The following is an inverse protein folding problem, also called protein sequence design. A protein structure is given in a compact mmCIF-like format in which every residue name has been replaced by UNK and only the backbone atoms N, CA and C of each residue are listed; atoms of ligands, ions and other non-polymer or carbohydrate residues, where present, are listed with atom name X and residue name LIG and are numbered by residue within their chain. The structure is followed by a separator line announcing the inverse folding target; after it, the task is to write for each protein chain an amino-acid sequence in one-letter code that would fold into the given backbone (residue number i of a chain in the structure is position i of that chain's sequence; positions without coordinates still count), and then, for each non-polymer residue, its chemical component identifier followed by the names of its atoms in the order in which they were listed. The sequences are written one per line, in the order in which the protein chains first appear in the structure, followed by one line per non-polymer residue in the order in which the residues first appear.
data_IF_143100118973
#
_entry.id   IF_143100118973
#
_cell.length_a   1.000
_cell.length_b   1.000
_cell.length_c   1.000
_cell.angle_alpha   90.00
_cell.angle_beta   90.00
_cell.angle_gamma   90.00
#
_symmetry.space_group_name_H-M   'P 1'
#
loop_
_entity.id
_entity.type
_entity.pdbx_description
1 polymer ?
#
# COMPACT_ATOMS: atom_id res chain seq x y z
N UNK A 1 6.41 -13.02 -12.28
CA UNK A 1 5.39 -14.05 -12.65
C UNK A 1 5.30 -14.14 -10.59
N UNK A 2 4.39 -13.12 -10.11
CA UNK A 2 4.18 -13.67 -8.69
C UNK A 2 3.38 -15.38 -8.47
N UNK A 3 3.81 -16.13 -8.45
CA UNK A 3 3.30 -17.62 -7.84
C UNK A 3 4.02 -17.76 -6.65
N UNK A 4 4.31 -17.12 -5.38
CA UNK A 4 4.30 -17.35 -4.31
C UNK A 4 3.07 -17.46 -3.34
N UNK A 5 2.81 -18.77 -3.02
CA UNK A 5 1.12 -18.77 -2.31
C UNK A 5 0.84 -17.33 -1.52
N UNK A 6 -0.25 -17.37 -1.42
CA UNK A 6 -0.75 -15.99 -0.13
C UNK A 6 0.04 -16.89 0.96
N UNK A 7 -0.61 -18.28 1.57
CA UNK A 7 0.04 -18.50 2.38
C UNK A 7 1.96 -18.76 2.75
N UNK A 8 2.55 -19.21 1.84
CA UNK A 8 3.94 -18.88 2.03
C UNK A 8 4.40 -17.23 2.31
N UNK A 9 3.55 -16.19 1.72
CA UNK A 9 3.93 -14.80 2.24
C UNK A 9 2.98 -14.75 3.85
N UNK A 10 2.20 -15.82 4.18
CA UNK A 10 1.77 -15.18 5.62
C UNK A 10 3.04 -15.76 6.35
N UNK A 11 3.37 -16.95 5.91
CA UNK A 11 4.44 -17.74 6.91
C UNK A 11 5.80 -16.94 7.18
N UNK A 12 6.29 -16.19 5.71
CA UNK A 12 7.55 -15.24 6.10
C UNK A 12 6.72 -14.16 6.89
N UNK A 13 5.65 -13.42 7.15
CA UNK A 13 5.16 -12.54 7.60
C UNK A 13 5.44 -12.92 9.13
N UNK A 14 5.12 -13.91 9.18
CA UNK A 14 4.89 -14.64 10.98
C UNK A 14 6.16 -14.68 11.45
N UNK A 15 7.27 -15.07 10.51
CA UNK A 15 8.53 -14.54 10.96
C UNK A 15 9.54 -13.32 10.97
N UNK A 16 8.13 -12.14 10.32
CA UNK A 16 8.96 -10.88 10.32
C UNK A 16 9.77 -10.53 8.78
N UNK A 17 9.97 -11.66 7.88
CA UNK A 17 10.35 -11.48 6.88
C UNK A 17 9.48 -10.42 5.52
N UNK A 18 9.90 -9.83 5.14
CA UNK A 18 9.39 -9.12 4.10
C UNK A 18 9.84 -9.07 2.96
N UNK A 19 9.40 -9.96 1.75
CA UNK A 19 9.93 -10.21 0.51
C UNK A 19 9.58 -9.00 -0.73
N UNK A 20 10.69 -9.19 -1.73
CA UNK A 20 10.78 -7.54 -2.05
C UNK A 20 9.32 -7.60 -3.17
N UNK A 21 9.16 -8.67 -3.40
CA UNK A 21 7.24 -8.90 -4.15
C UNK A 21 6.55 -8.46 -3.23
N UNK A 22 6.65 -8.56 -2.18
CA UNK A 22 5.42 -8.36 -0.94
C UNK A 22 5.50 -7.37 -1.15
N UNK A 23 6.38 -6.44 -0.95
CA UNK A 23 6.47 -4.47 -0.63
C UNK A 23 5.96 -4.09 -2.11
N UNK A 24 6.61 -4.70 -3.53
CA UNK A 24 5.31 -4.23 -4.46
C UNK A 24 3.85 -5.01 -4.52
N UNK A 25 3.69 -5.94 -4.28
CA UNK A 25 2.47 -6.06 -4.23
C UNK A 25 1.44 -5.84 -3.11
N UNK A 26 1.78 -4.73 -1.96
CA UNK A 26 1.39 -4.22 -1.55
C UNK A 26 1.48 -2.27 -1.64
N UNK A 27 2.01 -1.80 -2.52
CA UNK A 27 2.51 -0.98 -3.31
C UNK A 27 1.29 -0.60 -4.42
N UNK A 28 0.86 -1.52 -4.98
CA UNK A 28 -0.02 -1.61 -6.05
C UNK A 28 -1.44 -1.78 -5.32
N UNK A 29 -1.64 -2.51 -4.22
CA UNK A 29 -2.81 -2.21 -2.76
C UNK A 29 -3.12 -0.59 -3.00
N UNK A 30 -2.12 -0.16 -2.37
CA UNK A 30 -1.92 1.38 -1.64
C UNK A 30 -2.45 2.46 -2.80
N UNK A 31 -1.73 1.97 -4.03
CA UNK A 31 -2.24 2.82 -5.21
C UNK A 31 -3.56 3.19 -5.65
N UNK A 32 -4.10 1.28 -5.71
CA UNK A 32 -5.74 1.09 -5.83
C UNK A 32 -6.44 2.08 -4.65
N UNK A 33 -6.07 2.03 -3.11
CA UNK A 33 -7.12 2.79 -2.58
C UNK A 33 -6.61 4.20 -2.58
N UNK A 34 -5.66 4.71 -2.70
CA UNK A 34 -5.54 5.99 -2.85
C UNK A 34 -6.50 6.52 -4.30
N UNK A 35 -6.36 5.93 -4.91
CA UNK A 35 -6.78 6.42 -6.54
C UNK A 35 -8.76 6.39 -6.05
N UNK A 36 -8.51 5.52 -5.85
CA UNK A 36 -10.30 5.37 -5.41
C UNK A 36 -11.13 6.62 -4.28
N UNK A 37 -10.25 6.30 -3.23
CA UNK A 37 -10.47 7.23 -1.89
C UNK A 37 -10.27 9.08 -2.93
N UNK A 38 -9.20 9.23 -3.66
CA UNK A 38 -9.09 10.51 -4.24
C UNK A 38 -10.69 10.59 -5.26
N UNK A 39 -11.13 9.69 -6.20
CA UNK A 39 -11.92 9.99 -6.81
C UNK A 39 -13.19 9.91 -5.94
N UNK A 40 -13.67 9.21 -4.77
CA UNK A 40 -14.54 9.27 -3.84
C UNK A 40 -14.73 10.80 -3.40
N UNK A 41 -13.37 11.06 -2.61
CA UNK A 41 -13.52 12.57 -2.56
C UNK A 41 -14.12 13.41 -2.88
N UNK A 42 -13.54 13.59 -4.19
CA UNK A 42 -13.90 14.30 -5.41
C UNK A 42 -15.16 14.63 -6.24
N UNK A 43 -15.93 13.52 -5.97
CA UNK A 43 -17.46 13.23 -6.55
C UNK A 43 -18.13 13.57 -4.95
N UNK A 44 -17.79 13.51 -4.04
CA UNK A 44 -19.05 13.09 -2.84
C UNK A 44 -18.58 14.50 -1.81
N UNK A 45 -17.35 14.95 -2.02
CA UNK A 45 -16.73 16.32 -1.37
C UNK A 45 -17.62 17.22 -1.65
N UNK A 46 -18.33 17.54 -2.80
CA UNK A 46 -19.64 18.69 -3.13
C UNK A 46 -20.67 18.37 -2.39
N UNK A 47 -20.89 17.08 -2.50
CA UNK A 47 -22.51 16.55 -2.37
C UNK A 47 -22.46 17.75 -0.73
N UNK A 48 -21.53 17.64 0.54
CA UNK A 48 -21.44 17.71 1.47
C UNK A 48 -21.48 18.63 2.28
N UNK A 49 -20.92 20.06 1.09
CA UNK A 49 -20.54 21.38 1.53
C UNK A 49 -21.88 22.24 1.87
N UNK A 50 -23.27 21.32 1.30
CA UNK A 50 -24.33 22.39 1.65
C UNK A 50 -25.42 21.66 2.69
N UNK A 51 -25.17 20.62 3.47
CA UNK A 51 -25.56 19.62 4.51
C UNK A 51 -24.82 19.68 5.19
N UNK A 52 -23.88 20.32 6.47
CA UNK A 52 -23.46 19.82 7.54
C UNK A 52 -22.03 19.03 7.66
N UNK A 53 -21.23 19.81 7.22
CA UNK A 53 -20.00 19.41 7.66
C UNK A 53 -19.32 17.70 7.05
N UNK A 54 -20.48 17.23 6.32
CA UNK A 54 -20.22 15.71 6.28
C UNK A 54 -19.08 14.92 7.23
N UNK A 55 -18.84 13.94 8.06
CA UNK A 55 -17.82 13.36 8.25
C UNK A 55 -17.51 12.23 7.24
N UNK A 56 -18.13 12.14 5.71
CA UNK A 56 -18.08 11.22 4.96
C UNK A 56 -16.94 11.16 4.05
N UNK A 57 -16.76 12.65 3.05
CA UNK A 57 -15.73 13.41 2.81
C UNK A 57 -14.25 13.58 3.43
N UNK A 58 -14.60 13.70 4.31
CA UNK A 58 -13.65 13.71 5.65
C UNK A 58 -13.32 12.26 5.78
N UNK A 59 -13.97 11.70 5.67
CA UNK A 59 -13.03 10.18 6.09
C UNK A 59 -12.32 9.43 4.86
N UNK A 60 -12.60 10.02 3.56
CA UNK A 60 -12.13 9.65 2.45
C UNK A 60 -10.79 10.09 2.29
N UNK A 61 -10.79 11.53 2.54
CA UNK A 61 -9.38 12.22 2.68
C UNK A 61 -8.46 11.46 3.72
N UNK A 62 -8.87 11.44 5.15
CA UNK A 62 -7.80 10.53 6.04
C UNK A 62 -7.58 9.50 5.48
N UNK A 63 -8.55 8.39 4.85
CA UNK A 63 -8.33 6.84 4.47
C UNK A 63 -6.98 7.33 3.46
N UNK A 64 -7.17 8.48 2.31
CA UNK A 64 -6.06 8.53 1.54
C UNK A 64 -4.96 9.27 2.15
N UNK A 65 -4.87 10.19 3.04
CA UNK A 65 -3.73 10.52 3.65
C UNK A 65 -3.12 9.24 4.26
N UNK A 66 -3.82 8.47 4.83
CA UNK A 66 -3.04 7.11 5.65
C UNK A 66 -2.36 6.11 4.61
N UNK A 67 -2.91 5.72 3.88
CA UNK A 67 -2.80 4.74 2.63
C UNK A 67 -1.29 5.48 2.04
N UNK A 68 -1.25 7.01 1.52
CA UNK A 68 0.12 7.76 1.34
C UNK A 68 1.18 7.66 2.24
N UNK A 69 0.85 7.43 3.65
CA UNK A 69 1.67 7.15 4.40
C UNK A 69 2.56 5.60 4.37
N UNK A 70 1.27 4.66 4.34
CA UNK A 70 1.73 3.31 4.00
C UNK A 70 2.70 3.18 2.70
N UNK A 71 2.55 3.76 1.70
CA UNK A 71 3.40 4.00 0.60
C UNK A 71 4.69 4.17 0.46
N UNK A 72 4.42 5.44 1.72
CA UNK A 72 6.37 6.53 1.82
C UNK A 72 7.00 4.99 2.31
N UNK A 73 6.12 4.28 3.68
CA UNK A 73 6.86 3.38 4.41
C UNK A 73 7.19 2.49 3.19
N UNK A 74 6.27 1.78 2.47
CA UNK A 74 6.75 0.58 1.85
C UNK A 74 7.97 1.25 1.12
N UNK A 75 7.95 2.34 0.31
CA UNK A 75 9.00 2.77 -1.04
C UNK A 75 10.22 2.95 -0.44
N UNK A 76 10.18 3.16 1.22
CA UNK A 76 11.68 3.57 1.93
C UNK A 76 12.57 1.81 2.05
N UNK A 77 11.70 1.02 2.20
CA UNK A 77 12.36 -0.44 2.06
C UNK A 77 12.94 -0.73 0.55
N UNK A 78 12.55 -0.18 0.01
CA UNK A 78 13.23 -0.23 -1.81
C UNK A 78 14.81 0.41 -2.13
N UNK A 79 14.24 1.42 -1.61
CA UNK A 79 15.81 3.20 -1.69
C UNK A 79 17.03 2.37 -1.66
N UNK A 80 17.51 1.47 -0.84
CA UNK A 80 19.02 0.86 -0.84
C UNK A 80 19.11 0.01 -1.94
N UNK A 81 17.85 -0.36 -2.65
CA UNK A 81 18.46 -1.10 -4.22
C UNK A 81 17.91 -0.40 -5.52
N UNK A 82 16.90 0.07 -5.10
CA UNK A 82 16.28 0.69 -6.91
C UNK A 82 15.96 2.14 -6.11
N UNK A 83 15.77 3.13 -7.72
CA UNK A 83 15.52 4.57 -7.49
C UNK A 83 14.31 4.61 -7.38
N UNK A 84 14.03 5.69 -6.63
CA UNK A 84 12.74 6.23 -6.90
C UNK A 84 11.58 5.74 -8.22
N UNK A 85 12.20 6.60 -9.44
CA UNK A 85 11.52 6.09 -10.81
C UNK A 85 11.33 4.91 -10.81
N UNK A 86 12.50 4.00 -10.38
CA UNK A 86 12.10 2.56 -10.95
C UNK A 86 11.22 1.93 -10.13
N UNK A 87 11.10 2.02 -8.73
CA UNK A 87 9.93 1.56 -7.72
C UNK A 87 8.77 2.13 -8.31
N UNK A 88 8.26 3.52 -8.79
CA UNK A 88 7.16 4.12 -9.62
C UNK A 88 6.82 3.05 -10.93
N UNK A 89 8.16 2.84 -11.65
CA UNK A 89 7.67 1.84 -13.17
C UNK A 89 7.37 0.74 -12.53
N UNK A 90 7.94 0.23 -11.61
CA UNK A 90 7.64 -1.25 -11.17
C UNK A 90 6.16 -1.60 -10.73
N UNK A 91 5.89 -0.49 -9.90
CA UNK A 91 4.59 -0.57 -9.24
C UNK A 91 3.50 -0.42 -10.52
N UNK A 92 3.83 0.02 -11.12
CA UNK A 92 2.66 0.73 -12.24
C UNK A 92 2.79 -0.53 -13.61
N UNK A 93 3.92 -1.32 -13.39
CA UNK A 93 4.08 -2.25 -14.62
C UNK A 93 3.93 -3.89 -13.95
N UNK A 94 2.46 -3.84 -14.72
CA UNK A 94 2.14 -5.43 -14.49
C UNK A 94 3.04 -6.80 -15.21
N UNK A 95 4.49 -6.08 -15.56
CA UNK A 95 5.07 -7.03 -16.30
C UNK A 95 6.01 -7.68 -15.26
N UNK A 96 6.67 -7.38 -14.29
CA UNK A 96 7.10 -7.72 -13.07
C UNK A 96 6.46 -8.11 -11.84
N UNK A 97 5.19 -7.68 -11.33
CA UNK A 97 5.06 -7.74 -10.60
C UNK A 97 2.69 -7.58 -11.05
N UNK A 98 1.87 -8.91 -10.80
CA UNK A 98 0.84 -8.76 -11.10
C UNK A 98 0.03 -8.63 -9.85
N UNK A 99 0.22 -9.25 -8.86
CA UNK A 99 -0.75 -9.32 -7.80
C UNK A 99 -1.13 -8.20 -6.71
N UNK A 100 -2.17 -8.34 -6.44
CA UNK A 100 -2.49 -7.08 -5.19
C UNK A 100 -1.90 -7.82 -3.81
N UNK A 101 -1.48 -7.32 -2.82
CA UNK A 101 -1.63 -7.95 -1.87
C UNK A 101 -3.24 -7.50 -0.80
N UNK A 102 -3.75 -8.55 -0.11
CA UNK A 102 -5.03 -7.68 0.61
C UNK A 102 -4.97 -6.38 1.66
N UNK A 103 -5.51 -6.03 1.63
CA UNK A 103 -5.67 -4.98 2.49
C UNK A 103 -5.08 -5.01 4.38
N UNK A 104 -5.86 -6.16 4.39
CA UNK A 104 -5.10 -6.61 6.19
C UNK A 104 -3.98 -7.00 6.10
N UNK A 105 -3.57 -7.24 4.89
CA UNK A 105 -1.44 -7.74 4.83
C UNK A 105 -0.92 -6.96 4.19
N UNK A 106 -1.30 -5.53 3.54
CA UNK A 106 -0.86 -4.57 4.12
C UNK A 106 -0.52 -4.35 5.46
N UNK A 107 -1.83 -4.03 6.27
CA UNK A 107 -2.18 -3.42 7.59
C UNK A 107 -0.82 -3.76 8.13
N UNK A 108 -0.61 -5.41 8.08
CA UNK A 108 0.29 -6.38 8.57
C UNK A 108 1.73 -5.71 8.07
N UNK A 109 2.25 -5.67 7.08
CA UNK A 109 3.34 -5.40 7.15
C UNK A 109 3.46 -3.56 7.62
N UNK A 110 2.90 -3.38 7.12
CA UNK A 110 3.11 -1.45 8.02
C UNK A 110 3.30 -1.81 9.78
N UNK A 111 2.61 -2.66 10.32
CA UNK A 111 3.03 -2.68 11.97
C UNK A 111 4.06 -3.58 12.09
N UNK A 112 5.06 -4.57 11.16
CA UNK A 112 6.01 -4.70 11.45
C UNK A 112 7.23 -4.16 10.90
N UNK A 113 6.53 -3.12 10.35
CA UNK A 113 7.58 -1.27 9.99
C UNK A 113 7.88 -0.83 10.61
N UNK A 114 6.48 -0.53 11.43
CA UNK A 114 6.14 0.57 12.48
C UNK A 114 6.75 -0.06 14.08
N UNK A 115 6.82 -1.54 14.26
CA UNK A 115 7.64 -1.91 15.43
C UNK A 115 9.45 -2.40 15.27
N UNK A 116 9.84 -2.32 13.80
CA UNK A 116 11.20 -2.90 13.31
C UNK A 116 11.27 -4.07 14.16
N UNK A 117 10.19 -4.82 14.36
CA UNK A 117 10.82 -6.25 13.86
C UNK A 117 10.56 -6.67 12.77
N UNK A 118 11.22 -6.69 11.76
CA UNK A 118 11.41 -6.89 10.21
C UNK A 118 12.70 -7.16 9.70
N UNK A 119 12.75 -8.22 8.92
CA UNK A 119 14.07 -8.17 7.72
C UNK A 119 13.46 -8.16 6.51
N UNK A 120 14.23 -7.49 5.91
CA UNK A 120 13.91 -7.34 4.37
C UNK A 120 14.74 -8.24 3.03
N UNK A 121 13.99 -9.15 2.39
CA UNK A 121 14.61 -10.30 1.45
C UNK A 121 14.83 -9.41 0.38
N UNK A 122 15.06 -8.19 0.22
CA UNK A 122 15.86 -7.91 -1.22
C UNK A 122 16.60 -8.44 -2.49
#
# INVERSE_FOLDING_TARGET
MYRKTIQHEKENLSNGLISEELIYACLMTCEKVISKNAYLEKKWGKWYEGLTGSADASNYRVDRLTWMDYRKKLQSLLLDKYSMKEIIQNTKSTKVYTDTAPKTMVKTVINLIDTGKYEVLL
#
